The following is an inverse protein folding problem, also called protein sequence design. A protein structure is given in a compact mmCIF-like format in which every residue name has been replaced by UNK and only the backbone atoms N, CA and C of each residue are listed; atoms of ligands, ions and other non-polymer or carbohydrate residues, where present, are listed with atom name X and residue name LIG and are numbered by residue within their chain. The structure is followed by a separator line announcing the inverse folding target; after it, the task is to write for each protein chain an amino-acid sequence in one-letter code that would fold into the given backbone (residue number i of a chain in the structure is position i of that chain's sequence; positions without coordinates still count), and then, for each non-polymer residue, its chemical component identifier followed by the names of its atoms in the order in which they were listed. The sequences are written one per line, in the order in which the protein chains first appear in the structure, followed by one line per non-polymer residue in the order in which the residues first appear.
data_IF_194865918311
#
_entry.id   IF_194865918311
#
_cell.length_a   1.000
_cell.length_b   1.000
_cell.length_c   1.000
_cell.angle_alpha   90.00
_cell.angle_beta   90.00
_cell.angle_gamma   90.00
#
_symmetry.space_group_name_H-M   'P 1'
#
loop_
_entity.id
_entity.type
_entity.pdbx_description
1 polymer ?
#
# COMPACT_ATOMS: atom_id res chain seq x y z
N UNK A 1 8.40 63.59 -46.46
CA UNK A 1 7.21 62.98 -45.04
C UNK A 1 8.08 61.67 -45.31
N UNK A 2 8.63 61.11 -44.55
CA UNK A 2 8.88 60.21 -44.57
C UNK A 2 8.12 59.18 -42.74
N UNK A 3 7.27 58.25 -43.58
CA UNK A 3 6.17 56.89 -42.85
C UNK A 3 7.52 56.22 -41.81
N UNK A 4 7.44 56.33 -40.94
CA UNK A 4 8.18 55.42 -39.78
C UNK A 4 7.17 54.25 -39.32
N UNK A 5 7.69 52.68 -39.71
CA UNK A 5 6.86 51.73 -39.44
C UNK A 5 7.44 51.68 -38.14
N UNK A 6 6.48 51.29 -37.12
CA UNK A 6 6.97 50.94 -35.65
C UNK A 6 6.19 49.18 -36.24
N UNK A 7 6.88 48.42 -35.82
CA UNK A 7 7.09 47.11 -35.80
C UNK A 7 7.21 46.77 -34.58
N UNK A 8 5.88 46.78 -33.97
CA UNK A 8 5.54 45.72 -32.33
C UNK A 8 6.07 44.44 -32.47
N UNK A 9 7.01 44.30 -31.96
CA UNK A 9 7.57 42.53 -31.37
C UNK A 9 6.75 42.58 -30.00
N UNK A 10 5.51 41.73 -30.68
CA UNK A 10 5.08 41.15 -29.37
C UNK A 10 6.30 39.80 -29.13
N UNK A 11 6.88 39.99 -28.06
CA UNK A 11 6.78 38.86 -27.12
C UNK A 11 6.09 38.13 -26.90
N UNK A 12 4.87 36.70 -26.87
CA UNK A 12 4.91 35.93 -26.50
C UNK A 12 5.65 35.13 -25.30
N UNK A 13 5.40 36.03 -23.76
CA UNK A 13 5.91 35.22 -22.93
C UNK A 13 4.65 33.83 -23.05
N UNK A 14 5.26 32.88 -23.02
CA UNK A 14 4.54 31.30 -22.81
C UNK A 14 4.68 31.40 -20.89
N UNK A 15 4.29 31.32 -20.44
CA UNK A 15 3.96 31.17 -18.90
C UNK A 15 4.16 29.72 -19.02
N UNK A 16 5.12 29.02 -19.30
CA UNK A 16 5.34 27.57 -18.70
C UNK A 16 4.82 27.73 -17.34
N UNK A 17 4.06 27.46 -17.31
CA UNK A 17 3.76 27.27 -15.76
C UNK A 17 4.34 25.84 -15.32
N UNK A 18 5.62 26.10 -14.54
CA UNK A 18 6.12 25.18 -14.01
C UNK A 18 5.45 24.34 -12.90
N UNK A 19 5.43 23.29 -12.99
CA UNK A 19 4.42 22.32 -12.71
C UNK A 19 4.94 21.94 -11.15
N UNK A 20 4.67 22.46 -10.24
CA UNK A 20 5.44 21.94 -9.05
C UNK A 20 4.95 20.90 -8.59
N UNK A 21 5.58 19.53 -8.71
CA UNK A 21 5.49 18.57 -8.15
C UNK A 21 4.84 18.60 -6.42
N UNK A 22 3.70 18.14 -6.67
CA UNK A 22 3.39 18.36 -4.62
C UNK A 22 4.20 17.60 -4.77
N UNK A 23 4.87 17.66 -3.55
CA UNK A 23 6.46 16.73 -2.79
C UNK A 23 5.25 15.60 -2.21
N UNK A 24 5.31 14.12 -2.55
CA UNK A 24 4.76 13.37 -2.12
C UNK A 24 5.31 13.04 -0.45
N UNK A 25 3.87 13.04 0.29
CA UNK A 25 3.93 12.72 1.67
C UNK A 25 4.17 11.46 1.73
N UNK A 26 4.38 10.29 1.00
CA UNK A 26 4.10 9.11 0.99
C UNK A 26 5.86 9.06 0.96
N UNK A 27 6.15 8.05 1.92
CA UNK A 27 7.59 7.34 2.19
C UNK A 27 7.84 5.97 2.18
N UNK A 28 8.51 5.55 1.48
CA UNK A 28 8.59 4.26 1.79
C UNK A 28 9.28 3.87 3.31
N UNK A 29 8.77 2.77 3.80
CA UNK A 29 9.32 2.79 5.36
C UNK A 29 11.02 2.21 4.76
N UNK A 30 11.87 2.26 5.87
CA UNK A 30 13.43 1.62 5.47
C UNK A 30 13.46 -0.13 5.26
N UNK A 31 13.12 -0.57 6.76
CA UNK A 31 12.76 -1.66 7.14
C UNK A 31 11.38 -2.64 6.57
N UNK A 32 11.06 -1.95 6.25
CA UNK A 32 9.86 -3.01 5.26
C UNK A 32 10.32 -4.10 4.95
N UNK A 33 8.77 -5.12 5.29
CA UNK A 33 9.51 -6.40 4.16
C UNK A 33 8.92 -5.74 2.46
N UNK A 34 10.13 -6.35 1.76
CA UNK A 34 9.94 -6.16 0.75
C UNK A 34 10.30 -7.44 -0.02
N UNK A 35 8.98 -7.20 -0.96
CA UNK A 35 9.67 -8.56 -2.08
C UNK A 35 8.04 -9.03 -2.54
N UNK A 36 7.04 -10.03 -2.14
CA UNK A 36 5.77 -10.17 -2.97
C UNK A 36 4.88 -9.16 -1.94
N UNK A 37 3.75 -8.87 -3.14
CA UNK A 37 2.70 -7.96 -3.16
C UNK A 37 2.44 -8.01 -1.56
N UNK A 38 2.21 -6.80 -1.07
CA UNK A 38 1.01 -7.10 0.82
C UNK A 38 -0.36 -6.58 0.02
N UNK A 39 -1.27 -8.11 0.72
CA UNK A 39 -2.46 -7.62 -0.09
C UNK A 39 -3.21 -7.04 0.83
N UNK A 40 -2.90 -6.86 2.43
CA UNK A 40 -3.65 -5.98 2.87
C UNK A 40 -2.68 -5.59 4.27
N UNK A 41 -3.00 -4.34 5.42
CA UNK A 41 -2.51 -4.13 6.11
C UNK A 41 -3.52 -4.05 7.18
N UNK A 42 -3.53 -3.48 8.73
CA UNK A 42 -4.14 -2.99 9.52
C UNK A 42 -3.29 -2.34 11.07
N UNK A 43 -3.75 -1.32 11.09
CA UNK A 43 -3.01 -0.62 12.23
C UNK A 43 -4.14 -0.26 12.94
N UNK A 44 -3.96 -0.20 14.82
CA UNK A 44 -4.49 0.20 15.36
C UNK A 44 -4.40 1.48 15.68
N UNK A 45 -3.67 1.97 15.86
CA UNK A 45 -2.58 3.33 15.85
C UNK A 45 -1.00 3.70 14.84
N UNK A 46 -0.64 4.72 15.15
CA UNK A 46 0.13 5.23 14.44
C UNK A 46 1.63 4.18 14.54
N UNK A 47 1.57 3.98 15.63
CA UNK A 47 3.14 2.99 16.27
C UNK A 47 2.51 0.82 15.79
N UNK A 48 1.52 0.85 15.65
CA UNK A 48 1.35 -0.70 16.35
C UNK A 48 -0.17 -0.93 15.28
N UNK A 49 1.19 -2.00 14.04
CA UNK A 49 0.18 -2.21 12.78
C UNK A 49 0.82 -4.10 12.07
N UNK A 50 0.19 -4.57 11.77
CA UNK A 50 0.12 -5.64 10.73
C UNK A 50 0.10 -5.71 9.52
N UNK A 51 0.64 -6.04 8.37
CA UNK A 51 0.59 -6.57 7.02
C UNK A 51 0.56 -7.80 6.76
N UNK A 52 0.12 -8.53 5.59
CA UNK A 52 0.25 -9.50 5.23
C UNK A 52 0.40 -9.88 3.96
N UNK A 53 1.06 -11.04 3.61
CA UNK A 53 1.27 -11.16 1.75
C UNK A 53 1.38 -12.44 1.40
N UNK A 54 1.01 -12.47 -0.11
CA UNK A 54 0.74 -13.88 -0.86
C UNK A 54 1.64 -14.78 -0.50
N UNK A 55 2.74 -15.17 -0.26
CA UNK A 55 3.27 -16.05 0.68
C UNK A 55 3.53 -16.05 1.64
N UNK A 56 2.28 -16.31 2.33
CA UNK A 56 1.82 -17.02 3.35
C UNK A 56 2.43 -16.11 5.00
N UNK A 57 3.43 -14.64 4.59
CA UNK A 57 3.66 -14.27 5.63
C UNK A 57 2.74 -12.71 6.66
N UNK A 58 3.11 -13.18 7.76
CA UNK A 58 2.58 -11.82 8.34
C UNK A 58 3.85 -10.84 9.06
N UNK A 59 3.61 -9.93 8.86
CA UNK A 59 4.84 -8.90 9.54
C UNK A 59 4.09 -7.98 10.88
N UNK A 60 4.39 -7.63 11.54
CA UNK A 60 3.97 -6.60 13.18
C UNK A 60 5.32 -5.09 13.44
N UNK A 61 4.66 -4.12 13.50
CA UNK A 61 5.46 -3.36 13.84
C UNK A 61 4.94 -2.83 15.03
N UNK A 62 5.72 -2.13 16.19
CA UNK A 62 5.39 -1.56 17.20
C UNK A 62 5.79 -0.06 17.38
N UNK A 63 6.79 0.16 15.86
CA UNK A 63 7.12 1.90 16.34
C UNK A 63 6.96 2.56 14.71
N UNK A 64 5.81 2.16 14.09
CA UNK A 64 5.17 3.22 13.63
C UNK A 64 5.72 2.71 11.78
N UNK A 65 6.27 1.51 11.24
CA UNK A 65 6.93 1.05 10.43
C UNK A 65 8.22 0.96 10.46
N UNK A 66 9.29 1.39 11.43
CA UNK A 66 10.45 1.71 11.78
C UNK A 66 11.27 0.58 11.60
N UNK A 67 10.72 -0.67 12.36
CA UNK A 67 11.08 -2.27 12.17
C UNK A 67 9.96 -2.64 12.29
N UNK A 68 10.01 -4.24 12.01
CA UNK A 68 8.91 -5.57 12.15
C UNK A 68 9.52 -6.64 12.17
N UNK A 69 8.70 -7.35 12.68
CA UNK A 69 9.19 -8.54 13.58
C UNK A 69 7.80 -9.58 12.48
N UNK A 70 8.78 -10.69 11.82
CA UNK A 70 7.91 -11.41 11.59
C UNK A 70 7.46 -12.41 11.38
N UNK A 71 5.64 -12.32 12.13
CA UNK A 71 4.97 -13.56 12.68
C UNK A 71 4.68 -14.59 12.95
N UNK A 72 5.11 -14.75 10.84
CA UNK A 72 3.93 -15.82 10.55
C UNK A 72 4.76 -16.52 9.37
N UNK A 73 5.36 -17.22 8.86
CA UNK A 73 5.95 -17.85 7.57
C UNK A 73 5.22 -19.17 7.34
N UNK A 74 3.98 -19.34 6.04
CA UNK A 74 3.95 -20.54 5.48
C UNK A 74 3.66 -20.15 4.76
N UNK A 75 4.87 -20.68 3.56
CA UNK A 75 4.47 -20.60 1.69
C UNK A 75 3.32 -21.45 1.23
N UNK A 76 2.64 -21.77 2.26
CA UNK A 76 1.37 -22.70 1.40
C UNK A 76 0.19 -21.67 1.38
N UNK A 77 0.29 -20.89 2.01
CA UNK A 77 -0.75 -19.78 2.37
C UNK A 77 -0.62 -18.40 1.21
N UNK A 78 -1.96 -17.78 1.12
CA UNK A 78 -2.10 -16.95 0.87
C UNK A 78 -2.88 -15.83 1.21
N UNK A 79 -2.02 -15.31 2.33
CA UNK A 79 -3.06 -14.30 2.96
C UNK A 79 -3.51 -12.81 1.76
N UNK A 80 -4.62 -12.55 2.09
CA UNK A 80 -5.48 -11.71 1.63
C UNK A 80 -6.06 -10.54 2.19
N UNK A 81 -6.54 -10.68 3.50
CA UNK A 81 -7.25 -9.94 4.59
C UNK A 81 -6.45 -9.56 5.75
N UNK A 82 -6.59 -8.91 6.76
CA UNK A 82 -6.02 -8.75 7.93
C UNK A 82 -7.12 -7.85 9.20
N UNK A 83 -7.32 -8.10 10.41
CA UNK A 83 -7.94 -7.64 10.91
C UNK A 83 -8.18 -7.87 12.27
N UNK A 84 -7.88 -6.50 13.46
CA UNK A 84 -7.76 -6.69 14.91
C UNK A 84 -8.99 -5.70 14.90
N UNK A 85 -9.52 -6.60 16.39
CA UNK A 85 -10.48 -5.85 17.33
C UNK A 85 -9.52 -5.28 18.68
N UNK A 86 -8.35 -5.48 18.31
CA UNK A 86 -7.38 -4.71 19.63
C UNK A 86 -6.05 -5.45 19.38
N UNK A 87 -5.32 -4.83 20.23
CA UNK A 87 -3.73 -5.20 20.16
C UNK A 87 -3.65 -6.62 20.34
N UNK A 88 -4.27 -7.42 20.91
CA UNK A 88 -4.13 -8.71 21.50
C UNK A 88 -5.32 -9.60 20.48
N UNK A 89 -6.28 -9.29 20.02
CA UNK A 89 -7.19 -10.38 19.29
C UNK A 89 -7.29 -10.20 17.62
N UNK A 90 -6.67 -10.61 16.81
CA UNK A 90 -7.04 -10.76 15.06
C UNK A 90 -6.78 -11.43 14.69
N UNK A 91 -7.31 -11.55 13.73
CA UNK A 91 -7.12 -12.84 12.50
C UNK A 91 -6.92 -12.46 10.73
N UNK A 92 -6.29 -13.22 9.96
CA UNK A 92 -6.00 -13.07 9.26
C UNK A 92 -7.08 -14.46 8.35
N UNK A 93 -6.75 -13.99 6.73
CA UNK A 93 -7.54 -14.68 5.99
C UNK A 93 -6.84 -14.85 4.93
N UNK A 94 -6.77 -16.09 4.70
CA UNK A 94 -6.27 -16.81 3.39
C UNK A 94 -7.25 -16.95 2.35
N UNK A 95 -6.53 -16.65 0.79
CA UNK A 95 -7.48 -16.92 -0.75
C UNK A 95 -7.61 -18.36 -0.22
N UNK A 96 -6.86 -19.19 0.38
CA UNK A 96 -7.69 -21.12 -0.51
C UNK A 96 -6.70 -21.36 -1.30
N UNK A 97 -7.05 -22.62 -1.68
CA UNK A 97 -6.01 -23.36 -2.41
C UNK A 97 -6.76 -23.08 -3.85
N UNK A 98 -5.24 -23.04 -4.84
CA UNK A 98 -5.56 -23.31 -6.05
C UNK A 98 -6.08 -21.98 -7.16
N UNK A 99 -5.77 -20.48 -6.46
CA UNK A 99 -6.07 -19.61 -6.89
C UNK A 99 -4.66 -18.54 -7.71
N UNK A 100 -4.02 -19.10 -7.24
CA UNK A 100 -2.37 -18.12 -7.82
C UNK A 100 -1.16 -19.36 -8.16
N UNK A 101 -1.33 -20.66 -7.79
CA UNK A 101 -0.69 -21.59 -8.03
C UNK A 101 0.56 -21.96 -6.66
N UNK A 102 0.74 -23.37 -6.46
CA UNK A 102 1.62 -23.52 -4.94
C UNK A 102 0.92 -23.46 -3.79
N UNK A 103 -0.78 -23.19 -3.25
CA UNK A 103 -1.03 -22.85 -2.12
C UNK A 103 -2.36 -23.76 -1.90
N UNK A 104 -1.39 -24.89 -1.02
CA UNK A 104 -2.27 -25.98 -0.70
C UNK A 104 -2.48 -25.85 0.83
N UNK A 105 -2.76 -24.76 1.35
CA UNK A 105 -3.37 -24.72 2.80
C UNK A 105 -4.76 -24.29 3.07
N UNK A 106 -5.67 -25.47 3.24
CA UNK A 106 -6.95 -25.76 3.76
C UNK A 106 -7.36 -24.99 4.88
N UNK A 107 -6.55 -24.19 5.81
CA UNK A 107 -7.38 -23.68 6.93
C UNK A 107 -7.24 -22.25 6.15
N UNK A 108 -8.52 -21.37 6.53
CA UNK A 108 -9.30 -20.39 5.42
C UNK A 108 -8.77 -19.06 7.32
N UNK A 109 -8.63 -19.33 8.02
CA UNK A 109 -8.40 -18.12 8.74
C UNK A 109 -7.73 -18.89 10.06
N UNK A 110 -6.62 -17.95 10.23
CA UNK A 110 -5.40 -17.80 11.34
C UNK A 110 -5.94 -17.27 12.44
N UNK A 111 -5.83 -16.86 13.72
CA UNK A 111 -6.65 -15.97 14.60
C UNK A 111 -5.14 -16.08 15.70
N UNK A 112 -5.17 -14.45 16.49
CA UNK A 112 -4.32 -14.62 17.07
C UNK A 112 -5.05 -14.07 18.55
N UNK A 113 -4.73 -14.18 20.05
CA UNK A 113 -5.12 -13.47 21.35
C UNK A 113 -4.23 -13.14 21.98
N UNK A 114 -2.81 -12.96 21.46
CA UNK A 114 -1.65 -12.36 21.91
C UNK A 114 -1.13 -11.59 20.94
N UNK A 115 -1.42 -10.23 20.16
CA UNK A 115 -0.91 -9.65 19.35
C UNK A 115 -0.14 -10.42 18.14
N UNK A 116 -0.60 -11.29 18.04
CA UNK A 116 0.44 -11.92 16.53
C UNK A 116 1.15 -12.57 17.31
N UNK A 117 1.91 -12.71 18.41
CA UNK A 117 3.04 -13.82 19.33
C UNK A 117 3.06 -15.53 18.37
N UNK A 118 1.23 -15.81 18.86
CA UNK A 118 0.94 -17.05 17.84
C UNK A 118 0.10 -16.69 17.11
N UNK A 119 -0.15 -17.59 16.21
CA UNK A 119 -1.66 -17.56 15.05
C UNK A 119 -1.62 -19.20 15.02
N UNK A 120 -2.97 -19.13 14.88
CA UNK A 120 -3.77 -20.50 15.32
C UNK A 120 -5.05 -20.54 13.98
N UNK A 121 -4.93 -22.10 13.68
CA UNK A 121 -5.85 -22.32 12.61
C UNK A 121 -7.11 -22.29 13.50
N UNK A 122 -8.42 -21.42 12.44
CA UNK A 122 -9.52 -21.72 12.98
C UNK A 122 -10.32 -22.63 12.05
N UNK A 123 -10.88 -23.71 12.50
CA UNK A 123 -11.72 -24.58 11.80
C UNK A 123 -13.42 -24.86 11.97
N UNK A 124 -13.54 -23.85 12.88
CA UNK A 124 -14.91 -23.78 13.98
C UNK A 124 -16.23 -22.56 12.46
N UNK A 125 -16.68 -23.67 11.72
CA UNK A 125 -17.72 -23.02 10.84
C UNK A 125 -19.35 -23.70 10.84
N UNK A 126 -19.94 -22.62 11.12
CA UNK A 126 -21.45 -23.13 11.12
C UNK A 126 -22.18 -22.98 9.41
N UNK A 127 -22.22 -23.66 8.83
CA UNK A 127 -22.95 -24.04 7.97
C UNK A 127 -21.40 -24.77 6.55
N UNK A 128 -22.10 -24.08 5.26
CA UNK A 128 -20.64 -24.81 4.71
C UNK A 128 -19.47 -24.41 4.61
N UNK A 129 -18.49 -25.10 5.18
CA UNK A 129 -16.70 -24.30 4.76
C UNK A 129 -16.63 -23.42 3.81
N UNK A 130 -16.39 -22.68 3.52
CA UNK A 130 -15.51 -21.69 2.45
C UNK A 130 -14.64 -22.26 1.78
N UNK A 131 -14.08 -21.60 0.87
CA UNK A 131 -12.90 -22.12 0.33
C UNK A 131 -11.88 -20.49 0.00
N UNK A 132 -12.22 -19.71 0.68
CA UNK A 132 -11.04 -18.27 0.71
C UNK A 132 -12.23 -17.17 1.61
N UNK A 133 -10.73 -16.78 1.82
CA UNK A 133 -11.34 -15.13 2.70
C UNK A 133 -10.55 -14.27 1.88
N UNK A 134 -11.23 -12.67 1.21
CA UNK A 134 -10.62 -11.89 0.23
C UNK A 134 -10.48 -11.05 1.58
N UNK A 135 -11.79 -10.33 1.82
CA UNK A 135 -12.14 -9.06 2.79
C UNK A 135 -12.10 -9.42 4.05
N UNK A 136 -12.07 -8.59 4.85
CA UNK A 136 -12.42 -8.42 6.23
C UNK A 136 -12.97 -7.24 6.57
N UNK A 137 -13.88 -7.30 7.92
CA UNK A 137 -14.44 -5.76 8.06
C UNK A 137 -14.61 -6.02 9.75
N UNK A 138 -13.83 -5.46 10.54
CA UNK A 138 -13.68 -5.50 11.91
C UNK A 138 -14.86 -4.20 12.42
N UNK A 139 -16.24 -4.65 12.98
CA UNK A 139 -17.54 -3.84 13.47
C UNK A 139 -17.69 -3.21 14.71
N UNK A 140 -16.88 -3.96 15.63
CA UNK A 140 -16.78 -3.64 17.00
C UNK A 140 -15.83 -4.57 17.33
N UNK A 141 -15.27 -4.81 19.10
CA UNK A 141 -14.82 -5.58 20.30
C UNK A 141 -15.09 -6.63 20.45
N UNK A 142 -15.74 -7.49 19.51
CA UNK A 142 -16.42 -8.66 19.56
C UNK A 142 -16.59 -9.59 17.87
N UNK A 143 -17.19 -8.37 16.95
CA UNK A 143 -17.95 -8.97 15.49
C UNK A 143 -16.71 -8.57 14.27
N UNK A 144 -16.63 -9.17 13.69
CA UNK A 144 -15.89 -9.76 12.45
C UNK A 144 -16.85 -10.10 11.31
N UNK A 145 -16.80 -9.43 10.00
CA UNK A 145 -17.28 -10.15 8.56
C UNK A 145 -16.06 -10.23 8.14
N UNK A 146 -16.51 -11.24 6.98
CA UNK A 146 -16.01 -11.45 5.89
C UNK A 146 -16.25 -11.66 4.71
N UNK A 147 -15.22 -11.91 3.81
CA UNK A 147 -16.23 -12.21 2.11
C UNK A 147 -15.08 -13.06 1.77
N UNK A 148 -15.87 -14.20 0.58
CA UNK A 148 -14.31 -14.56 -0.19
C UNK A 148 -15.46 -16.03 -1.62
N UNK A 149 -14.61 -16.12 -2.22
CA UNK A 149 -13.71 -15.91 -2.91
C UNK A 149 -13.21 -15.27 -4.06
N UNK A 150 -12.06 -15.21 -4.82
CA UNK A 150 -11.97 -15.26 -6.15
C UNK A 150 -12.62 -16.02 -7.06
N UNK A 151 -13.37 -16.30 -7.77
CA UNK A 151 -13.44 -17.69 -8.78
C UNK A 151 -14.90 -18.55 -7.70
N UNK A 152 -15.21 -18.19 -6.79
CA UNK A 152 -16.08 -18.51 -6.05
C UNK A 152 -15.99 -20.56 -5.52
N UNK A 153 -16.05 -20.97 -4.81
CA UNK A 153 -17.84 -20.31 -4.77
C UNK A 153 -17.35 -19.39 -3.37
N UNK A 154 -18.35 -18.67 -3.49
CA UNK A 154 -18.23 -17.17 -2.60
C UNK A 154 -19.27 -17.41 -1.45
N UNK A 155 -19.19 -16.87 -0.17
CA UNK A 155 -19.49 -16.59 1.27
C UNK A 155 -19.58 -15.13 1.62
N UNK A 156 -20.59 -15.11 2.51
CA UNK A 156 -20.40 -14.05 3.57
C UNK A 156 -20.17 -14.75 4.95
N UNK A 157 -19.43 -14.16 5.97
CA UNK A 157 -18.70 -15.01 7.16
C UNK A 157 -19.26 -13.81 8.27
N UNK A 158 -19.52 -14.39 8.83
CA UNK A 158 -20.26 -13.47 10.32
C UNK A 158 -19.40 -14.70 11.67
N UNK A 159 -18.78 -13.82 12.29
CA UNK A 159 -18.15 -13.94 13.71
C UNK A 159 -18.53 -12.71 15.18
N UNK A 160 -19.42 -13.65 15.78
CA UNK A 160 -19.40 -12.37 17.23
C UNK A 160 -18.84 -12.93 18.63
N UNK A 161 -17.82 -13.87 18.56
CA UNK A 161 -17.12 -14.20 19.28
C UNK A 161 -15.48 -14.09 19.07
N UNK A 162 -14.83 -12.71 18.32
CA UNK A 162 -13.90 -11.93 18.16
C UNK A 162 -12.96 -13.69 17.22
N UNK A 163 -13.50 -14.08 16.67
CA UNK A 163 -12.84 -14.74 15.34
C UNK A 163 -12.91 -16.21 15.87
N UNK A 164 -13.35 -16.57 17.12
CA UNK A 164 -13.06 -18.09 17.19
C UNK A 164 -14.23 -19.06 16.18
N UNK A 165 -15.70 -18.58 15.91
CA UNK A 165 -16.67 -19.62 15.24
C UNK A 165 -17.01 -18.57 14.03
N UNK A 166 -17.35 -18.79 13.21
CA UNK A 166 -18.08 -18.39 12.25
C UNK A 166 -19.10 -19.06 11.24
N UNK A 167 -20.10 -18.30 11.48
CA UNK A 167 -21.59 -18.22 10.42
C UNK A 167 -20.92 -18.31 8.83
N UNK A 168 -21.27 -19.16 8.11
CA UNK A 168 -21.25 -18.65 6.61
C UNK A 168 -22.72 -18.84 5.93
N UNK A 169 -22.59 -17.95 5.31
CA UNK A 169 -23.88 -17.82 4.28
C UNK A 169 -23.28 -18.18 2.92
N UNK A 170 -24.09 -18.57 1.89
CA UNK A 170 -23.85 -19.09 0.82
C UNK A 170 -24.26 -17.78 -0.42
N UNK A 171 -23.40 -17.04 -1.13
CA UNK A 171 -23.69 -15.60 -1.63
C UNK A 171 -23.63 -15.72 -3.50
N UNK A 172 -23.70 -17.42 -3.54
CA UNK A 172 -23.51 -17.68 -5.26
C UNK A 172 -24.89 -16.73 -5.76
N UNK A 173 -26.04 -16.78 -5.36
CA UNK A 173 -27.12 -16.39 -6.61
C UNK A 173 -26.59 -15.00 -6.20
N UNK A 174 -26.08 -14.30 -5.55
CA UNK A 174 -25.62 -12.98 -6.21
C UNK A 174 -24.27 -12.39 -6.56
N UNK A 175 -23.25 -13.24 -6.81
CA UNK A 175 -21.83 -12.79 -6.86
C UNK A 175 -21.12 -14.29 -7.83
N UNK A 176 -20.24 -14.06 -8.55
CA UNK A 176 -19.45 -14.98 -8.71
C UNK A 176 -17.89 -15.12 -7.82
N UNK A 177 -17.63 -13.90 -7.52
CA UNK A 177 -16.36 -13.11 -6.51
C UNK A 177 -16.72 -12.22 -6.08
N UNK A 178 -16.37 -12.03 -5.14
CA UNK A 178 -16.20 -11.34 -3.60
C UNK A 178 -15.11 -10.96 -3.24
N UNK A 179 -14.69 -9.43 -3.31
CA UNK A 179 -13.58 -9.16 -3.25
C UNK A 179 -13.10 -8.32 -1.62
N UNK A 180 -14.35 -7.59 -1.01
CA UNK A 180 -14.02 -6.29 -0.28
C UNK A 180 -15.24 -6.43 0.65
N UNK A 181 -15.01 -5.50 1.76
CA UNK A 181 -16.30 -5.89 2.16
C UNK A 181 -15.83 -4.57 3.34
N UNK A 182 -17.09 -3.49 3.39
CA UNK A 182 -17.23 -2.31 4.18
C UNK A 182 -18.08 -2.47 4.81
N UNK A 183 -18.41 -2.33 6.32
CA UNK A 183 -19.72 -1.42 6.93
C UNK A 183 -18.99 -0.32 7.57
N UNK A 184 -20.41 0.57 7.36
CA UNK A 184 -20.72 1.88 7.66
C UNK A 184 -21.03 2.28 9.21
N UNK A 185 -21.85 0.58 9.79
CA UNK A 185 -22.47 0.51 10.85
C UNK A 185 -22.58 -1.07 11.15
N UNK A 186 -22.74 -1.70 12.10
CA UNK A 186 -22.98 -2.91 13.17
C UNK A 186 -23.95 -3.43 11.88
N UNK A 187 -25.10 -3.07 11.11
CA UNK A 187 -26.28 -3.56 10.34
C UNK A 187 -26.16 -3.15 9.03
N UNK A 188 -25.25 -2.04 8.25
CA UNK A 188 -25.50 -1.58 7.04
C UNK A 188 -24.03 -1.47 6.51
N UNK A 189 -24.00 -2.52 5.49
CA UNK A 189 -22.49 -2.42 4.70
C UNK A 189 -22.57 -2.73 3.19
N UNK A 190 -21.56 -3.05 2.68
CA UNK A 190 -21.26 -3.14 1.26
C UNK A 190 -20.37 -4.43 1.56
N UNK A 191 -20.50 -5.08 0.11
CA UNK A 191 -19.93 -6.23 -0.08
C UNK A 191 -18.92 -5.84 -1.70
N UNK A 192 -18.36 -5.87 -2.35
CA UNK A 192 -17.95 -5.17 -3.52
C UNK A 192 -17.25 -7.24 -4.66
N UNK A 193 -17.64 -6.90 -5.79
CA UNK A 193 -16.76 -8.67 -6.28
C UNK A 193 -17.50 -8.39 -7.85
N UNK A 194 -17.68 -9.50 -8.42
CA UNK A 194 -18.02 -9.75 -9.77
C UNK A 194 -19.67 -10.72 -9.78
N UNK A 195 -19.97 -10.67 -11.12
CA UNK A 195 -21.06 -11.48 -11.37
C UNK A 195 -20.90 -12.58 -12.33
N UNK A 196 -19.28 -12.62 -12.89
CA UNK A 196 -19.24 -13.46 -14.21
C UNK A 196 -17.98 -13.96 -13.79
N UNK A 197 -17.37 -14.61 -14.15
CA UNK A 197 -15.59 -15.31 -14.44
C UNK A 197 -14.81 -14.19 -15.15
N UNK A 198 -13.81 -14.20 -13.94
CA UNK A 198 -12.65 -13.43 -13.82
C UNK A 198 -12.06 -12.57 -15.20
N UNK A 199 -12.21 -13.36 -16.33
CA UNK A 199 -11.85 -12.93 -17.47
C UNK A 199 -12.17 -12.28 -18.54
N UNK A 200 -13.30 -11.99 -18.79
CA UNK A 200 -13.81 -11.88 -20.00
C UNK A 200 -15.72 -10.97 -20.09
N UNK A 201 -16.36 -11.93 -18.96
CA UNK A 201 -17.79 -12.16 -18.81
C UNK A 201 -18.47 -11.37 -17.71
N UNK A 202 -17.70 -10.65 -16.73
CA UNK A 202 -17.87 -10.10 -15.38
C UNK A 202 -18.32 -8.69 -15.34
N UNK A 203 -19.10 -8.31 -14.95
CA UNK A 203 -19.57 -6.69 -14.24
C UNK A 203 -18.75 -6.91 -13.06
N UNK A 204 -18.35 -5.41 -12.62
CA UNK A 204 -18.34 -4.87 -11.17
C UNK A 204 -19.81 -5.29 -10.58
N UNK A 205 -20.02 -5.44 -9.51
CA UNK A 205 -21.17 -5.07 -8.54
C UNK A 205 -21.02 -4.44 -7.23
N UNK A 206 -21.95 -3.91 -6.53
CA UNK A 206 -22.11 -3.57 -5.32
C UNK A 206 -23.44 -4.33 -4.62
N UNK A 207 -23.06 -5.30 -3.43
CA UNK A 207 -23.99 -5.50 -2.73
C UNK A 207 -24.01 -4.86 -1.12
N UNK A 208 -25.36 -4.64 -1.24
CA UNK A 208 -25.94 -4.15 0.15
C UNK A 208 -26.53 -4.83 1.10
N UNK A 209 -26.29 -4.47 2.50
CA UNK A 209 -27.05 -5.13 3.64
C UNK A 209 -27.41 -3.79 4.27
N UNK A 210 -28.94 -4.28 5.06
CA UNK A 210 -28.94 -3.24 5.92
C UNK A 210 -29.46 -3.86 7.62
N UNK A 211 -29.27 -5.38 7.41
CA UNK A 211 -29.59 -6.25 8.54
C UNK A 211 -28.11 -7.20 9.09
N UNK A 212 -27.00 -6.52 9.09
CA UNK A 212 -25.94 -7.43 9.83
C UNK A 212 -25.80 -8.49 8.71
N UNK A 213 -25.61 -8.79 7.37
CA UNK A 213 -25.87 -9.48 6.57
C UNK A 213 -26.59 -10.69 6.27
N UNK A 214 -27.99 -10.71 6.73
CA UNK A 214 -28.54 -11.60 6.80
C UNK A 214 -29.27 -11.84 5.59
N UNK A 215 -29.27 -10.47 4.83
CA UNK A 215 -30.04 -10.33 3.49
C UNK A 215 -28.91 -9.52 2.49
N UNK A 216 -29.08 -9.62 1.50
CA UNK A 216 -27.57 -8.84 0.39
C UNK A 216 -28.75 -8.53 -0.51
N UNK A 217 -28.58 -7.34 -1.37
CA UNK A 217 -29.28 -6.62 -2.65
C UNK A 217 -27.98 -6.48 -3.33
N UNK A 218 -28.40 -6.47 -4.81
CA UNK A 218 -27.38 -5.87 -6.05
C UNK A 218 -28.47 -4.37 -6.19
N UNK A 219 -27.12 -3.76 -5.50
CA UNK A 219 -27.33 -2.14 -5.59
C UNK A 219 -26.74 -1.42 -6.91
N UNK A 220 -25.99 -2.17 -7.77
CA UNK A 220 -25.31 -1.51 -8.44
C UNK A 220 -24.33 -2.66 -9.58
N UNK A 221 -24.24 -2.69 -10.78
CA UNK A 221 -23.99 -3.43 -11.59
C UNK A 221 -22.80 -2.32 -12.69
N UNK A 222 -21.66 -2.49 -12.79
CA UNK A 222 -20.86 -1.87 -13.82
C UNK A 222 -21.20 -1.94 -15.29
N UNK A 223 -20.83 -1.13 -16.37
CA UNK A 223 -21.27 -0.93 -17.53
C UNK A 223 -20.83 -1.82 -18.68
N UNK A 224 -19.31 -2.17 -18.19
CA UNK A 224 -18.37 -2.83 -18.92
C UNK A 224 -18.36 -4.36 -18.81
N UNK A 225 -18.15 -5.34 -19.78
CA UNK A 225 -17.67 -6.72 -19.85
C UNK A 225 -15.59 -6.27 -19.42
N UNK A 226 -15.50 -7.57 -18.32
CA UNK A 226 -13.89 -7.28 -17.84
C UNK A 226 -13.95 -7.02 -17.13
N UNK A 227 -15.30 -6.51 -16.18
CA UNK A 227 -14.46 -5.90 -15.11
C UNK A 227 -15.16 -6.58 -13.55
N UNK A 228 -14.30 -6.02 -12.46
CA UNK A 228 -14.92 -6.08 -11.70
C UNK A 228 -14.37 -5.56 -9.95
N UNK A 229 -15.28 -5.39 -9.29
CA UNK A 229 -14.24 -4.47 -7.98
C UNK A 229 -13.52 -5.32 -6.87
N UNK A 230 -12.62 -4.23 -6.68
CA UNK A 230 -11.64 -4.56 -5.91
C UNK A 230 -11.45 -4.18 -4.38
N UNK A 231 -11.64 -3.08 -4.33
CA UNK A 231 -11.46 -2.55 -2.87
C UNK A 231 -12.36 -1.46 -2.97
N UNK A 232 -13.51 -1.48 -1.40
CA UNK A 232 -14.45 0.16 -1.45
C UNK A 232 -14.05 0.52 0.01
N UNK A 233 -14.03 1.62 -0.59
CA UNK A 233 -13.61 2.87 0.64
C UNK A 233 -14.43 4.12 1.32
N UNK A 234 -14.67 4.64 2.29
CA UNK A 234 -15.14 5.38 2.69
C UNK A 234 -14.97 6.94 3.28
N UNK A 235 -14.21 7.53 2.85
CA UNK A 235 -13.40 8.81 3.75
C UNK A 235 -14.38 8.98 4.52
N UNK A 236 -15.53 9.51 3.88
CA UNK A 236 -16.73 10.12 5.19
C UNK A 236 -18.29 9.52 4.99
N UNK A 237 -18.74 9.64 5.45
CA UNK A 237 -20.67 9.08 5.73
C UNK A 237 -21.09 9.06 4.53
N UNK A 238 -20.94 10.14 3.50
CA UNK A 238 -21.51 10.42 1.84
C UNK A 238 -20.94 10.22 1.03
N UNK A 239 -19.65 9.98 1.00
CA UNK A 239 -18.69 9.60 -0.27
C UNK A 239 -17.90 8.60 0.24
N UNK A 240 -18.00 7.63 -0.84
CA UNK A 240 -17.51 5.88 -1.04
C UNK A 240 -16.90 6.05 -2.24
N UNK A 241 -15.86 5.23 -2.85
CA UNK A 241 -15.31 4.86 -3.92
C UNK A 241 -14.68 3.46 -3.97
N UNK A 242 -15.26 2.75 -5.10
CA UNK A 242 -14.55 1.23 -5.48
C UNK A 242 -13.88 1.65 -6.48
N UNK A 243 -12.79 0.44 -6.42
CA UNK A 243 -12.03 0.54 -7.64
C UNK A 243 -12.59 -0.83 -8.18
N UNK A 244 -12.62 -0.39 -9.58
CA UNK A 244 -12.92 -0.90 -10.48
C UNK A 244 -11.33 -1.58 -11.43
N UNK A 245 -11.19 -3.01 -11.16
CA UNK A 245 -10.24 -3.48 -12.51
C UNK A 245 -10.70 -3.74 -13.75
N UNK A 246 -10.51 -3.35 -14.31
CA UNK A 246 -10.48 -4.30 -16.53
C UNK A 246 -9.78 -4.76 -16.79
N UNK A 247 -9.93 -5.99 -17.28
CA UNK A 247 -8.95 -7.15 -18.01
C UNK A 247 -8.94 -6.71 -19.67
N UNK A 248 -9.79 -6.03 -19.97
CA UNK A 248 -10.00 -6.43 -21.50
C UNK A 248 -9.81 -4.83 -22.27
N UNK A 249 -8.80 -3.92 -21.46
CA UNK A 249 -7.84 -3.00 -22.37
C UNK A 249 -8.62 -1.77 -21.27
N UNK A 250 -8.92 -0.67 -22.00
CA UNK A 250 -9.36 0.76 -21.67
C UNK A 250 -10.62 1.11 -22.43
N UNK A 251 -11.19 2.11 -22.07
CA UNK A 251 -10.86 2.94 -20.50
C UNK A 251 -11.07 2.27 -19.21
N UNK A 252 -9.94 3.18 -18.07
CA UNK A 252 -10.42 2.50 -16.93
C UNK A 252 -11.24 3.55 -16.28
N UNK A 253 -12.13 2.60 -15.41
CA UNK A 253 -13.09 3.65 -14.97
C UNK A 253 -12.90 3.70 -12.96
N UNK A 254 -13.84 3.97 -12.29
CA UNK A 254 -13.77 3.77 -10.73
C UNK A 254 -15.34 3.81 -10.41
N UNK A 255 -15.47 3.55 -9.22
CA UNK A 255 -17.13 3.86 -8.94
C UNK A 255 -17.14 5.10 -7.90
N UNK A 256 -18.30 5.79 -7.69
CA UNK A 256 -18.41 7.03 -6.51
C UNK A 256 -19.62 6.75 -6.64
N UNK A 257 -19.84 6.74 -5.14
CA UNK A 257 -21.45 7.75 -4.04
C UNK A 257 -20.92 8.68 -3.47
N UNK A 258 -21.86 9.74 -3.41
CA UNK A 258 -22.20 10.93 -3.19
C UNK A 258 -22.74 10.98 -1.56
N UNK A 259 -24.12 10.36 -1.53
CA UNK A 259 -25.20 9.89 -0.98
C UNK A 259 -25.56 8.90 0.17
N UNK A 260 -23.97 8.68 0.60
CA UNK A 260 -23.45 7.04 1.07
C UNK A 260 -24.35 5.85 0.91
N UNK A 261 -23.83 5.60 -0.18
CA UNK A 261 -24.03 4.44 -0.88
C UNK A 261 -25.50 4.20 -1.31
N UNK A 262 -26.41 5.39 -1.49
CA UNK A 262 -27.53 4.58 -1.91
C UNK A 262 -27.78 4.71 -3.63
N UNK A 263 -26.88 5.78 -4.25
CA UNK A 263 -26.70 5.54 -5.65
C UNK A 263 -24.97 5.48 -6.02
N UNK A 264 -25.09 4.85 -6.89
CA UNK A 264 -23.34 4.84 -7.30
C UNK A 264 -23.16 5.13 -8.66
N UNK A 265 -22.15 5.73 -9.60
CA UNK A 265 -21.97 6.04 -10.65
C UNK A 265 -20.58 5.60 -11.21
N UNK A 266 -20.33 5.45 -12.41
CA UNK A 266 -18.94 5.17 -13.07
C UNK A 266 -18.07 6.49 -13.20
N UNK A 267 -17.07 6.54 -12.99
CA UNK A 267 -16.35 8.01 -13.19
C UNK A 267 -14.88 7.53 -14.32
N UNK A 268 -14.71 8.28 -15.02
CA UNK A 268 -13.16 7.90 -15.82
C UNK A 268 -11.70 8.19 -14.71
N UNK A 269 -11.15 6.71 -14.55
CA UNK A 269 -9.36 7.37 -13.67
C UNK A 269 -8.73 7.65 -15.16
N UNK A 270 -8.50 6.56 -16.33
CA UNK A 270 -7.45 6.79 -17.11
C UNK A 270 -8.22 6.23 -18.69
N UNK A 271 -7.58 6.83 -19.54
CA UNK A 271 -7.55 5.74 -21.47
C UNK A 271 -6.49 5.08 -21.52
N UNK A 272 -5.65 4.62 -20.59
CA UNK A 272 -4.76 3.65 -20.74
C UNK A 272 -5.12 2.50 -19.92
N UNK A 273 -4.38 0.89 -20.16
CA UNK A 273 -4.81 0.01 -19.53
C UNK A 273 -4.00 0.15 -17.96
N UNK A 274 -4.67 -0.05 -17.07
CA UNK A 274 -4.39 0.10 -15.94
C UNK A 274 -4.62 -0.83 -14.98
N UNK A 275 -4.44 -1.80 -13.90
CA UNK A 275 -4.96 -2.90 -13.54
C UNK A 275 -5.30 -2.29 -12.06
N UNK A 276 -6.15 -1.54 -11.62
CA UNK A 276 -6.93 -0.80 -10.52
C UNK A 276 -7.05 -1.73 -9.63
N UNK A 277 -6.60 -2.09 -8.58
CA UNK A 277 -6.81 -2.63 -7.29
C UNK A 277 -6.78 -2.08 -5.95
N UNK A 278 -6.08 -1.05 -5.98
CA UNK A 278 -6.08 -0.71 -4.72
C UNK A 278 -6.46 1.07 -4.82
N UNK A 279 -7.30 1.25 -3.97
CA UNK A 279 -8.03 2.84 -3.87
C UNK A 279 -8.27 3.01 -2.59
N UNK A 280 -7.97 4.21 -2.29
CA UNK A 280 -8.37 4.80 -0.59
C UNK A 280 -8.40 5.99 -1.15
N UNK A 281 -8.95 7.08 0.16
CA UNK A 281 -9.12 8.39 0.55
C UNK A 281 -9.40 8.74 1.77
N UNK A 282 -8.15 10.16 2.06
CA UNK A 282 -8.36 10.54 3.45
C UNK A 282 -9.03 11.44 3.33
N UNK A 283 -9.53 12.19 2.84
CA UNK A 283 -10.89 12.46 2.66
C UNK A 283 -11.30 12.91 1.64
N UNK A 284 -12.86 13.77 1.37
CA UNK A 284 -13.69 13.50 0.02
C UNK A 284 -12.72 14.00 -1.14
N UNK A 285 -11.94 14.40 -0.88
CA UNK A 285 -11.50 15.12 -2.19
C UNK A 285 -9.52 14.11 -2.73
N UNK A 286 -9.02 14.10 -2.21
CA UNK A 286 -7.52 13.57 -1.50
C UNK A 286 -7.34 12.28 -1.66
N UNK A 287 -7.39 11.72 -2.35
CA UNK A 287 -6.69 9.86 -2.45
C UNK A 287 -6.20 9.70 -3.36
N UNK A 288 -5.79 8.31 -3.35
CA UNK A 288 -4.58 7.66 -4.04
C UNK A 288 -5.42 6.41 -5.07
N UNK A 289 -5.04 5.92 -5.85
CA UNK A 289 -5.37 4.75 -6.69
C UNK A 289 -3.92 3.87 -7.42
N UNK A 290 -3.83 2.63 -6.47
CA UNK A 290 -2.85 1.72 -7.45
C UNK A 290 -3.31 0.53 -7.80
N UNK A 291 -2.47 -0.48 -7.99
CA UNK A 291 -2.72 -1.45 -8.58
C UNK A 291 -1.44 -2.73 -9.11
N UNK A 292 -2.09 -3.65 -9.97
CA UNK A 292 -1.36 -4.48 -10.23
C UNK A 292 -0.37 -4.85 -11.32
N UNK A 293 0.05 -3.55 -11.95
CA UNK A 293 0.74 -2.60 -12.96
C UNK A 293 2.09 -2.62 -12.93
N UNK A 294 2.99 -1.98 -13.90
CA UNK A 294 4.32 -1.24 -13.88
C UNK A 294 4.28 -0.40 -13.02
N UNK A 295 2.93 0.33 -13.53
CA UNK A 295 2.59 2.14 -13.13
C UNK A 295 2.65 2.34 -11.70
N UNK A 296 3.37 3.43 -11.28
CA UNK A 296 3.13 3.87 -9.92
C UNK A 296 1.59 4.28 -9.82
N UNK A 297 1.45 4.55 -8.21
CA UNK A 297 0.60 4.98 -7.89
C UNK A 297 -0.23 6.08 -8.32
N UNK A 298 -1.38 6.66 -8.36
CA UNK A 298 -2.19 8.02 -9.14
C UNK A 298 -2.79 8.69 -7.89
N UNK A 299 -2.76 9.75 -7.58
CA UNK A 299 -3.22 10.96 -6.98
C UNK A 299 -3.91 12.11 -7.58
N UNK A 300 -5.51 12.09 -6.77
CA UNK A 300 -6.08 12.64 -7.02
C UNK A 300 -6.06 13.82 -5.89
N UNK A 301 -6.58 14.86 -6.13
CA UNK A 301 -7.09 16.53 -5.39
C UNK A 301 -8.63 17.09 -5.33
N UNK A 302 -8.93 16.41 -5.87
CA UNK A 302 -10.30 16.64 -6.58
C UNK A 302 -11.46 15.93 -6.59
N UNK A 303 -11.41 14.80 -5.65
CA UNK A 303 -12.19 13.50 -6.09
C UNK A 303 -12.23 12.66 -6.45
N UNK A 304 -11.25 12.81 -7.74
CA UNK A 304 -11.45 11.82 -8.65
C UNK A 304 -12.02 12.53 -10.23
N UNK A 305 -11.82 13.40 -10.05
CA UNK A 305 -12.02 14.85 -11.42
C UNK A 305 -10.68 14.26 -12.13
N UNK A 306 -9.38 14.51 -11.64
CA UNK A 306 -8.82 14.19 -12.61
C UNK A 306 -7.50 13.68 -11.50
N UNK A 307 -6.61 12.57 -12.25
CA UNK A 307 -5.75 11.96 -11.85
C UNK A 307 -4.25 12.01 -12.62
N UNK A 308 -3.20 12.43 -11.33
CA UNK A 308 -1.76 12.62 -11.44
C UNK A 308 -0.85 11.27 -11.07
N UNK A 309 0.15 10.98 -11.87
CA UNK A 309 1.43 10.18 -11.41
C UNK A 309 1.73 10.51 -9.66
N UNK A 310 1.63 10.08 -8.66
CA UNK A 310 1.91 10.45 -7.62
C UNK A 310 3.51 10.28 -7.40
N UNK A 311 4.45 9.72 -8.13
CA UNK A 311 5.61 9.37 -8.07
C UNK A 311 6.32 8.42 -6.73
N UNK A 312 5.02 7.51 -6.70
CA UNK A 312 5.45 6.36 -5.41
C UNK A 312 4.39 5.45 -5.70
N UNK A 313 5.22 3.85 -4.90
CA UNK A 313 4.32 3.05 -4.66
C UNK A 313 4.23 2.20 -5.97
N UNK A 314 4.87 0.88 -5.78
CA UNK A 314 4.93 -0.16 -6.76
C UNK A 314 3.89 -1.20 -6.18
N UNK A 315 2.70 -2.03 -7.25
CA UNK A 315 2.15 -2.95 -7.02
C UNK A 315 1.12 -2.56 -5.37
N UNK A 316 0.67 -0.99 -5.09
CA UNK A 316 -0.23 -0.92 -4.41
C UNK A 316 -1.80 -1.41 -4.37
N UNK A 317 -1.92 -2.37 -3.19
CA UNK A 317 -2.74 -2.74 -3.06
C UNK A 317 -4.00 -2.60 -1.75
N UNK A 318 -3.73 -1.98 -1.36
CA UNK A 318 -4.18 -1.32 0.16
C UNK A 318 -3.74 -0.10 0.92
N UNK A 319 -4.83 1.00 0.82
CA UNK A 319 -4.79 2.14 2.08
C UNK A 319 -5.25 2.37 3.20
N UNK A 320 -4.62 2.43 4.20
CA UNK A 320 -5.52 2.65 5.05
C UNK A 320 -4.79 3.77 5.90
N UNK A 321 -5.86 4.70 6.31
CA UNK A 321 -5.56 6.24 6.91
C UNK A 321 -6.39 6.23 8.46
N UNK A 322 -5.62 6.19 9.28
CA UNK A 322 -5.82 6.88 10.57
C UNK A 322 -6.51 7.54 11.08
N UNK A 323 -6.26 8.66 10.20
CA UNK A 323 -6.91 10.42 10.59
C UNK A 323 -6.82 10.65 8.85
N UNK A 324 -6.51 12.24 8.99
CA UNK A 324 -6.40 12.84 8.14
C UNK A 324 -5.25 13.40 7.50
N UNK A 325 -4.08 12.63 8.83
CA UNK A 325 -2.63 13.40 8.58
C UNK A 325 -1.56 11.87 8.39
N UNK A 326 -2.10 10.66 9.10
CA UNK A 326 -1.64 9.61 8.96
C UNK A 326 -2.13 8.83 8.04
N UNK A 327 -1.09 7.83 7.49
CA UNK A 327 -1.75 6.64 6.64
C UNK A 327 -0.40 5.68 5.93
N UNK A 328 -0.99 4.75 5.54
CA UNK A 328 -0.15 3.11 5.05
C UNK A 328 -0.71 2.41 3.90
N UNK A 329 0.36 2.55 3.14
CA UNK A 329 -0.02 1.59 1.99
C UNK A 329 0.59 0.29 1.79
N UNK A 330 0.31 -0.37 1.27
CA UNK A 330 0.62 -1.70 1.53
C UNK A 330 0.71 -2.43 -0.34
N UNK A 331 2.17 -2.19 -0.94
CA UNK A 331 2.37 -2.44 -2.24
C UNK A 331 3.69 -3.66 -1.90
N UNK A 332 4.29 -3.35 -3.13
CA UNK A 332 5.39 -4.46 -3.04
C UNK A 332 6.05 -4.18 -1.46
N UNK A 333 6.09 -2.64 -0.70
CA UNK A 333 6.40 -2.75 0.63
C UNK A 333 5.49 -2.32 0.98
N UNK A 334 5.70 -1.16 2.17
CA UNK A 334 5.38 -0.38 3.05
C UNK A 334 5.49 0.65 2.86
N UNK A 335 4.66 1.97 2.83
CA UNK A 335 4.62 2.80 2.52
C UNK A 335 3.99 3.70 3.63
N UNK A 336 4.49 4.84 4.42
CA UNK A 336 3.60 5.31 5.15
C UNK A 336 3.40 7.21 5.15
N UNK A 337 2.17 7.54 5.12
CA UNK A 337 1.76 8.92 4.40
C UNK A 337 1.82 9.63 6.03
N UNK A 338 2.42 11.12 6.00
CA UNK A 338 2.56 12.07 6.85
C UNK A 338 2.59 13.32 6.61
N UNK A 339 1.07 13.96 6.78
CA UNK A 339 1.54 15.46 6.24
C UNK A 339 2.02 16.54 7.60
N UNK A 340 2.17 15.79 8.91
CA UNK A 340 2.96 16.66 10.11
C UNK A 340 4.10 16.80 10.19
N UNK A 341 4.87 15.88 9.27
CA UNK A 341 6.06 16.09 8.91
C UNK A 341 6.44 17.57 8.29
N UNK A 342 6.68 18.72 8.33
CA UNK A 342 7.46 19.48 7.64
C UNK A 342 8.48 18.98 6.28
N UNK A 343 7.71 19.69 5.45
CA UNK A 343 8.44 19.50 3.81
C UNK A 343 9.10 20.76 3.59
N UNK A 344 9.83 20.87 5.24
CA UNK A 344 10.96 22.07 4.67
C UNK A 344 11.84 21.05 4.30
N UNK A 345 11.87 21.14 3.09
CA UNK A 345 13.37 20.45 2.03
C UNK A 345 12.70 21.83 1.21
N UNK A 346 13.48 23.08 1.38
CA UNK A 346 13.75 23.26 0.05
C UNK A 346 13.92 22.99 -1.31
N UNK A 347 13.08 23.63 -2.16
CA UNK A 347 12.69 23.30 -3.44
C UNK A 347 14.17 23.03 -4.13
N UNK A 348 15.15 22.19 -4.10
CA UNK A 348 15.62 21.71 -4.54
C UNK A 348 15.31 20.94 -5.52
N UNK A 349 15.36 21.33 -7.09
CA UNK A 349 14.39 20.65 -8.31
C UNK A 349 15.79 19.84 -8.14
N UNK A 350 15.60 17.96 -8.17
CA UNK A 350 16.16 17.41 -8.37
C UNK A 350 16.70 17.26 -10.01
N UNK A 351 17.50 18.02 -10.57
CA UNK A 351 18.29 17.38 -11.76
C UNK A 351 18.70 16.99 -10.86
N UNK A 352 18.84 15.38 -11.95
CA UNK A 352 19.56 13.90 -12.03
C UNK A 352 21.02 14.34 -11.67
N UNK A 353 21.28 13.53 -10.22
CA UNK A 353 22.83 14.20 -9.83
C UNK A 353 24.01 14.52 -10.89
N UNK A 354 24.88 15.41 -11.36
CA UNK A 354 25.56 15.97 -12.47
C UNK A 354 26.97 14.54 -12.20
N UNK A 355 26.93 14.31 -10.80
CA UNK A 355 28.15 13.88 -10.25
C UNK A 355 27.75 12.74 -8.64
N UNK A 356 28.75 11.55 -8.66
CA UNK A 356 28.56 10.73 -7.65
C UNK A 356 28.93 11.68 -6.79
N UNK A 357 28.04 11.52 -5.17
CA UNK A 357 28.34 12.65 -3.78
C UNK A 357 28.45 11.65 -2.96
N UNK A 358 29.07 11.98 -1.78
CA UNK A 358 28.69 11.16 -0.78
C UNK A 358 28.87 12.54 0.49
N UNK A 359 27.90 12.42 1.45
CA UNK A 359 27.65 13.32 1.93
C UNK A 359 28.30 13.35 3.30
N UNK A 360 28.48 13.98 4.39
CA UNK A 360 28.58 13.86 5.61
C UNK A 360 27.28 13.17 6.17
N UNK A 361 27.37 12.36 6.79
CA UNK A 361 26.68 11.79 8.09
C UNK A 361 25.89 12.82 9.30
N UNK A 362 24.19 12.61 9.25
CA UNK A 362 23.72 13.75 10.01
C UNK A 362 22.84 12.62 10.76
N UNK A 363 23.03 13.21 12.15
CA UNK A 363 23.75 13.73 12.83
C UNK A 363 25.20 13.19 13.21
N UNK A 364 26.04 14.22 13.15
CA UNK A 364 27.52 13.81 13.34
C UNK A 364 28.11 14.82 14.74
N UNK A 365 28.76 14.63 15.73
CA UNK A 365 28.44 13.16 16.24
C UNK A 365 26.40 12.61 16.45
N UNK A 366 26.67 11.60 16.58
CA UNK A 366 25.58 10.85 16.89
C UNK A 366 25.30 9.33 18.10
N UNK A 367 24.38 9.40 18.36
CA UNK A 367 23.78 8.59 19.64
C UNK A 367 22.53 7.56 18.69
N UNK A 368 22.48 6.10 18.59
CA UNK A 368 23.31 5.65 18.05
C UNK A 368 23.01 5.58 16.66
N UNK A 369 22.17 6.49 16.23
CA UNK A 369 21.33 6.44 14.70
C UNK A 369 22.08 7.74 14.30
N UNK A 370 22.45 7.60 12.96
CA UNK A 370 22.52 8.44 12.09
C UNK A 370 22.07 8.28 10.38
N UNK A 371 21.92 9.54 9.75
CA UNK A 371 21.45 9.24 7.95
C UNK A 371 23.68 9.48 7.37
N UNK A 372 23.04 8.29 6.35
CA UNK A 372 24.31 8.51 5.42
C UNK A 372 23.65 9.02 4.13
N UNK A 373 23.94 10.24 3.29
CA UNK A 373 23.21 10.59 2.06
C UNK A 373 24.38 10.39 0.83
N UNK A 374 23.47 10.10 -0.09
CA UNK A 374 24.73 9.77 -1.53
C UNK A 374 23.63 10.12 -2.99
N UNK A 375 24.91 10.04 -3.77
CA UNK A 375 24.09 10.50 -5.16
C UNK A 375 24.73 9.74 -6.39
N UNK A 376 23.99 9.80 -7.29
CA UNK A 376 24.23 8.43 -8.16
C UNK A 376 24.11 9.21 -9.54
N UNK A 377 24.81 10.19 -10.57
CA UNK A 377 24.34 10.42 -11.91
C UNK A 377 23.70 10.04 -12.71
N UNK A 378 23.34 10.58 -13.53
CA UNK A 378 22.52 10.69 -14.74
C UNK A 378 23.22 9.63 -16.18
N UNK A 379 24.84 9.68 -15.87
CA UNK A 379 25.35 8.97 -16.49
C UNK A 379 26.31 7.93 -15.90
N UNK A 380 25.98 7.75 -14.92
CA UNK A 380 26.15 6.11 -14.36
C UNK A 380 25.44 4.64 -14.99
N UNK A 381 26.41 3.89 -15.30
CA UNK A 381 25.47 2.59 -15.73
C UNK A 381 24.32 1.90 -14.95
N UNK A 382 23.54 1.96 -15.75
CA UNK A 382 21.80 1.00 -15.47
C UNK A 382 22.57 0.14 -14.16
N UNK A 383 21.74 -0.20 -13.30
CA UNK A 383 22.41 -1.05 -12.11
C UNK A 383 24.15 -0.94 -11.57
N UNK A 384 24.23 -0.05 -11.37
CA UNK A 384 25.77 0.12 -10.76
C UNK A 384 25.75 -0.11 -9.39
N UNK A 385 26.54 -1.27 -9.18
CA UNK A 385 26.58 -1.70 -7.76
C UNK A 385 27.57 -0.74 -6.74
N UNK A 386 26.57 -0.70 -5.44
CA UNK A 386 26.67 0.54 -4.65
C UNK A 386 27.42 -0.22 -2.86
N UNK A 387 28.59 0.03 -2.86
CA UNK A 387 29.18 -0.32 -1.61
C UNK A 387 29.47 0.86 -0.76
N UNK A 388 28.69 0.60 0.30
CA UNK A 388 28.86 1.74 1.27
C UNK A 388 29.71 0.53 2.99
N UNK A 389 31.25 0.88 3.30
CA UNK A 389 31.78 0.14 4.00
C UNK A 389 32.27 0.86 5.46
N UNK A 390 32.36 0.61 6.47
CA UNK A 390 32.50 1.26 7.69
C UNK A 390 34.17 0.91 8.20
N UNK A 391 34.77 1.22 8.51
CA UNK A 391 36.41 1.29 8.92
C UNK A 391 36.72 2.11 9.55
N UNK A 392 37.33 0.88 11.05
CA UNK A 392 38.01 2.02 11.81
C UNK A 392 39.15 2.90 11.89
N UNK A 393 40.01 3.19 12.55
CA UNK A 393 40.70 4.55 12.87
C UNK A 393 42.18 3.96 12.20
N UNK A 394 42.39 2.40 12.42
CA UNK A 394 43.27 1.71 11.50
C UNK A 394 42.76 1.33 10.32
N UNK A 395 42.29 1.73 9.99
CA UNK A 395 41.67 0.78 8.54
C UNK A 395 41.56 -0.32 8.20
N UNK A 396 40.71 -1.34 9.04
CA UNK A 396 39.94 -2.28 9.11
C UNK A 396 38.54 -2.13 9.00
N UNK A 397 38.20 -3.44 8.23
CA UNK A 397 36.91 -3.13 7.53
C UNK A 397 35.75 -3.31 8.68
N UNK A 398 34.95 -2.76 9.48
CA UNK A 398 34.44 -3.02 10.66
C UNK A 398 32.67 -4.01 10.49
N UNK A 399 32.14 -3.48 9.27
CA UNK A 399 31.10 -3.64 8.69
C UNK A 399 30.74 -2.93 7.49
N UNK A 400 30.06 -4.10 6.42
CA UNK A 400 29.13 -3.25 5.13
C UNK A 400 27.76 -2.63 5.70
N UNK A 401 27.80 -1.59 5.37
CA UNK A 401 26.37 -0.61 5.72
C UNK A 401 25.39 -0.53 4.99
N UNK A 402 25.90 -0.75 3.06
CA UNK A 402 25.11 -0.98 2.20
C UNK A 402 25.59 -1.55 1.40
N UNK A 403 25.06 -2.56 0.25
CA UNK A 403 25.42 -3.73 -0.79
C UNK A 403 24.35 -3.77 -1.36
N UNK A 404 23.92 -3.03 -2.38
CA UNK A 404 22.88 -2.97 -3.43
C UNK A 404 23.21 -2.44 -4.88
N UNK A 405 22.60 -2.74 -5.76
CA UNK A 405 22.62 -2.12 -7.29
C UNK A 405 21.53 -1.08 -7.20
N UNK A 406 22.13 -0.03 -7.91
CA UNK A 406 20.91 1.16 -7.61
C UNK A 406 20.94 1.85 -9.29
N UNK A 407 19.72 2.62 -9.68
CA UNK A 407 19.72 3.12 -10.37
C UNK A 407 20.28 4.77 -10.34
N UNK A 408 20.60 5.64 -11.18
CA UNK A 408 20.82 7.24 -11.08
C UNK A 408 19.65 7.72 -9.82
N UNK A 409 20.18 8.89 -8.93
CA UNK A 409 19.57 8.89 -8.03
C UNK A 409 20.50 9.55 -7.04
N UNK A 410 19.23 9.93 -5.99
CA UNK A 410 19.81 10.65 -4.83
C UNK A 410 19.37 9.30 -3.37
N UNK A 411 20.15 9.16 -2.21
CA UNK A 411 19.60 7.70 -1.87
C UNK A 411 20.00 8.21 -0.40
N UNK A 412 19.57 7.61 0.74
CA UNK A 412 19.85 7.72 2.28
C UNK A 412 19.69 6.30 2.61
N UNK A 413 20.94 6.10 3.26
CA UNK A 413 21.06 5.03 4.33
C UNK A 413 20.82 5.42 6.13
N UNK A 414 19.95 4.31 6.75
CA UNK A 414 19.96 5.16 7.89
C UNK A 414 21.05 3.79 8.99
N UNK A 415 21.84 4.56 9.67
CA UNK A 415 22.71 3.57 10.05
C UNK A 415 22.78 3.26 11.33
N UNK A 416 22.78 2.13 12.10
CA UNK A 416 22.67 1.69 13.62
C UNK A 416 23.85 1.53 14.11
N UNK A 417 24.76 2.25 14.54
CA UNK A 417 26.01 1.73 15.54
C UNK A 417 25.37 0.91 16.91
N UNK A 418 24.37 1.09 17.59
CA UNK A 418 24.15 0.29 18.85
C UNK A 418 25.00 -0.70 19.43
N UNK A 419 25.97 -0.92 18.38
CA UNK A 419 26.68 -2.52 19.21
C UNK A 419 28.25 -2.02 18.91
N UNK A 420 28.53 -0.79 18.35
CA UNK A 420 29.73 -0.10 18.37
C UNK A 420 30.53 0.14 19.20
N UNK A 421 31.57 0.30 20.14
CA UNK A 421 32.21 1.42 21.04
C UNK A 421 32.04 2.56 19.86
N UNK A 422 31.97 3.80 21.63
CA UNK A 422 32.30 4.96 21.17
C UNK A 422 33.50 5.14 20.34
N UNK A 423 33.55 6.07 19.32
CA UNK A 423 34.74 6.16 18.85
C UNK A 423 34.61 6.80 17.30
N UNK A 424 35.88 7.40 16.73
CA UNK A 424 36.20 7.67 15.46
C UNK A 424 36.04 6.76 14.13
N UNK A 425 34.98 6.45 13.36
CA UNK A 425 35.22 5.53 12.09
C UNK A 425 35.23 6.52 10.96
N UNK A 426 35.50 5.91 10.06
CA UNK A 426 35.24 6.35 8.63
C UNK A 426 34.42 5.38 7.86
N UNK A 427 33.46 5.85 7.19
CA UNK A 427 32.77 5.26 5.94
C UNK A 427 33.05 5.71 4.55
N UNK A 428 32.87 4.67 3.26
CA UNK A 428 33.74 4.65 2.09
C UNK A 428 32.26 4.09 1.51
N UNK A 429 31.70 5.29 0.61
CA UNK A 429 31.24 4.89 -0.83
C UNK A 429 31.65 4.73 -1.99
N UNK A 430 31.80 3.41 -2.57
CA UNK A 430 32.31 2.57 -3.57
C UNK A 430 31.20 2.60 -5.01
N UNK A 431 31.47 2.52 -6.01
CA UNK A 431 31.01 1.95 -6.88
C UNK A 431 32.15 1.68 -7.84
N UNK A 432 32.01 1.11 -9.23
CA UNK A 432 32.79 0.74 -10.13
C UNK A 432 33.99 1.85 -10.30
N UNK A 433 33.26 3.27 -10.68
CA UNK A 433 34.28 4.61 -11.32
C UNK A 433 34.36 5.56 -10.09
N UNK A 434 33.71 5.17 -9.01
CA UNK A 434 34.07 6.19 -7.99
C UNK A 434 34.26 5.71 -6.19
N UNK A 435 34.83 6.65 -5.27
CA UNK A 435 35.23 6.06 -3.97
C UNK A 435 35.03 7.40 -3.32
N UNK A 436 34.53 7.48 -1.86
CA UNK A 436 34.29 8.80 -1.48
C UNK A 436 34.51 8.18 0.11
N UNK A 437 35.06 9.05 0.89
CA UNK A 437 35.09 8.61 2.38
C UNK A 437 35.03 9.84 3.42
N UNK A 438 34.26 9.48 4.38
CA UNK A 438 33.47 10.97 5.28
C UNK A 438 34.37 10.31 6.74
N UNK A 439 34.12 10.80 7.90
CA UNK A 439 34.71 10.73 9.12
C UNK A 439 32.78 10.85 10.02
N UNK A 440 32.80 9.47 10.72
CA UNK A 440 31.41 9.47 11.76
C UNK A 440 32.63 9.56 13.15
N UNK A 441 31.45 10.58 13.94
CA UNK A 441 31.78 10.10 15.39
C UNK A 441 30.43 9.37 16.36
N UNK A 442 30.73 8.45 16.76
CA UNK A 442 29.93 7.60 17.60
C UNK A 442 30.12 8.28 19.19
N UNK A 443 28.96 8.72 19.79
CA UNK A 443 29.24 9.15 21.04
C UNK A 443 28.14 8.23 22.04
N UNK A 444 28.12 7.74 23.19
CA UNK A 444 27.63 6.51 23.76
C UNK A 444 27.18 7.93 25.60
#
# INVERSE_FOLDING_TARGET
MKRLLLILFLIGLSLLAARTFAQSYWQALPNAPNGPRHDDGFFINEKLGWVVNGNGQIWKTTNGGMNWIKQFDKSTVYFRSVGFLDSLYGVAGNLGTEEFGGQTDTILIYRTTNGGTTWNPINNFIGTKPRGVCGLSVINDSTIYGVGRVRGPVFFLKSTDKGLTWITINMAAHAVDLMDIYFTSSDSGFIVGGNGSINQNSNGIILHTTDAGSSWTNIFTSSQLGEWCWKIDFPSKNIGYVSLQRNSGSPINFIKTTDGGQTWFEKRFTNFAYYVQGMGFINDTLGWAGGNSTYTTYETTDGGETWHDAGFGYRVNRFRFLNDSVGFAMGRTVYKFDRRVPTSVENTFYAMPSGYELKQNYPNPFNPYTTIEFSIPAGAEINSLVLIKLYDVLGNEVRTIFDEVKEPGNYKVIFNAADLPSGVYFYTLMTENFSSTKKLMLLR
#
